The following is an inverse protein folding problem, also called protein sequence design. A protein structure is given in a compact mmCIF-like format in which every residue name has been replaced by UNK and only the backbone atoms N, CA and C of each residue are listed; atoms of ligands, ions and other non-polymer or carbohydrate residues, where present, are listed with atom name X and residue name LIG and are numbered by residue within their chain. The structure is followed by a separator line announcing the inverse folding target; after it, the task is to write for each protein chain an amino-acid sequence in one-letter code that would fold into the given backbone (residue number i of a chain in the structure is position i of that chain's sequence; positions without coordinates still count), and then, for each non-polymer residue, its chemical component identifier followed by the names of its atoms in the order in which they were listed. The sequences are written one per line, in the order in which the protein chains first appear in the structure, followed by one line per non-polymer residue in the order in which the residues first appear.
data_IF_923913994263
#
_entry.id   IF_923913994263
#
_cell.length_a   1.000
_cell.length_b   1.000
_cell.length_c   1.000
_cell.angle_alpha   90.00
_cell.angle_beta   90.00
_cell.angle_gamma   90.00
#
_symmetry.space_group_name_H-M   'P 1'
#
loop_
_entity.id
_entity.type
_entity.pdbx_description
1 polymer ?
#
# COMPACT_ATOMS: atom_id res chain seq x y z
N UNK A 1 -16.05 -0.23 -8.41
CA UNK A 1 -15.17 -1.09 -7.85
C UNK A 1 -14.93 -2.60 -8.96
N UNK A 2 -14.06 -3.02 -9.40
CA UNK A 2 -14.07 -4.40 -9.95
C UNK A 2 -14.77 -5.19 -9.03
N UNK A 3 -15.26 -6.35 -9.39
CA UNK A 3 -15.56 -7.87 -8.45
C UNK A 3 -14.30 -8.59 -8.87
N UNK A 4 -13.33 -9.20 -7.90
CA UNK A 4 -12.30 -10.24 -8.02
C UNK A 4 -12.97 -11.44 -9.23
N UNK A 5 -14.07 -11.88 -9.21
CA UNK A 5 -14.79 -12.62 -10.15
C UNK A 5 -14.77 -11.95 -11.54
N UNK A 6 -15.05 -11.03 -11.55
CA UNK A 6 -14.85 -10.45 -12.70
C UNK A 6 -13.19 -10.12 -13.85
N UNK A 7 -12.24 -10.33 -12.63
CA UNK A 7 -10.81 -10.29 -12.82
C UNK A 7 -10.46 -11.39 -13.18
N UNK A 8 -11.18 -12.84 -12.74
CA UNK A 8 -10.56 -14.04 -12.86
C UNK A 8 -10.75 -14.61 -14.08
N UNK A 9 -12.14 -13.66 -14.87
CA UNK A 9 -12.54 -14.07 -16.56
C UNK A 9 -11.99 -13.30 -17.28
N UNK A 10 -11.82 -12.02 -17.55
CA UNK A 10 -11.15 -11.18 -17.98
C UNK A 10 -9.54 -11.41 -18.59
N UNK A 11 -10.06 -11.80 -20.18
CA UNK A 11 -8.23 -12.21 -20.82
C UNK A 11 -7.56 -11.27 -20.39
N UNK A 12 -7.85 -10.23 -20.20
CA UNK A 12 -6.39 -9.08 -20.30
C UNK A 12 -5.86 -8.96 -18.44
N UNK A 13 -6.73 -9.54 -17.75
CA UNK A 13 -6.07 -9.45 -15.89
C UNK A 13 -6.12 -10.74 -15.88
N UNK A 14 -6.82 -11.86 -16.38
CA UNK A 14 -6.97 -13.07 -15.93
C UNK A 14 -5.31 -13.73 -15.63
N UNK A 15 -4.48 -13.64 -16.44
CA UNK A 15 -3.31 -14.22 -16.06
C UNK A 15 -2.88 -13.95 -14.96
N UNK A 16 -2.20 -12.86 -14.53
CA UNK A 16 -1.68 -12.08 -13.48
C UNK A 16 -2.78 -12.08 -12.18
N UNK A 17 -3.98 -12.02 -12.45
CA UNK A 17 -4.76 -12.32 -11.40
C UNK A 17 -4.88 -13.60 -10.82
N UNK A 18 -3.95 -14.41 -11.51
CA UNK A 18 -4.55 -15.96 -11.31
C UNK A 18 -2.89 -16.24 -10.45
N UNK A 19 -2.01 -15.43 -10.78
CA UNK A 19 -0.85 -15.63 -10.63
C UNK A 19 -0.52 -14.78 -9.17
N UNK A 20 -1.61 -15.46 -8.28
CA UNK A 20 -1.23 -14.85 -6.90
C UNK A 20 -0.59 -15.69 -6.18
N UNK A 21 0.19 -14.59 -5.56
CA UNK A 21 0.85 -15.15 -4.29
C UNK A 21 0.05 -15.11 -3.03
N UNK A 22 -0.28 -16.06 -1.82
CA UNK A 22 -0.82 -16.04 -1.00
C UNK A 22 -0.56 -16.31 0.23
N UNK A 23 0.73 -17.04 0.31
CA UNK A 23 1.34 -17.67 1.06
C UNK A 23 2.95 -17.06 1.77
N UNK A 24 3.21 -17.24 2.38
CA UNK A 24 4.27 -16.60 3.28
C UNK A 24 6.21 -17.63 2.58
N UNK A 25 5.82 -18.70 2.74
CA UNK A 25 6.56 -19.86 1.86
C UNK A 25 6.85 -19.03 0.21
N UNK A 26 5.43 -19.28 -0.74
CA UNK A 26 5.48 -18.80 -1.41
C UNK A 26 6.54 -17.17 -2.06
N UNK A 27 6.02 -16.63 -0.72
CA UNK A 27 6.65 -15.43 -0.98
C UNK A 27 8.46 -15.31 -0.90
N UNK A 28 8.91 -16.18 -0.10
CA UNK A 28 10.08 -16.71 0.42
C UNK A 28 10.77 -17.00 -1.43
N UNK A 29 9.93 -18.43 -1.92
CA UNK A 29 10.90 -18.88 -2.97
C UNK A 29 10.65 -17.86 -4.19
N UNK A 30 10.00 -16.76 -4.21
CA UNK A 30 10.07 -16.02 -5.49
C UNK A 30 11.21 -14.78 -4.78
N UNK A 31 11.35 -14.40 -3.43
CA UNK A 31 12.17 -13.23 -3.04
C UNK A 31 13.78 -12.81 -3.75
N UNK A 32 14.33 -13.98 -4.27
CA UNK A 32 15.59 -14.00 -4.68
C UNK A 32 15.80 -13.63 -6.53
N UNK A 33 14.81 -13.89 -6.46
CA UNK A 33 14.36 -13.84 -8.22
C UNK A 33 13.80 -12.68 -8.55
N UNK A 34 13.19 -12.06 -7.91
CA UNK A 34 12.11 -11.04 -8.22
C UNK A 34 12.69 -9.70 -7.74
N UNK A 35 12.54 -8.41 -8.79
CA UNK A 35 12.13 -7.44 -8.42
C UNK A 35 10.87 -6.72 -7.64
N UNK A 36 10.47 -6.11 -6.90
CA UNK A 36 9.61 -5.97 -6.32
C UNK A 36 9.19 -4.24 -7.01
N UNK A 37 7.54 -3.72 -6.95
CA UNK A 37 6.98 -3.01 -7.30
C UNK A 37 5.59 -2.56 -5.86
N UNK A 38 5.33 -1.77 -5.86
CA UNK A 38 4.40 -1.59 -4.75
C UNK A 38 3.40 -0.66 -5.51
N UNK A 39 2.69 -0.23 -5.20
CA UNK A 39 0.99 0.31 -6.35
C UNK A 39 0.48 0.57 -5.08
N UNK A 40 0.01 1.85 -5.11
CA UNK A 40 -1.23 2.27 -4.07
C UNK A 40 -1.89 3.36 -4.67
N UNK A 41 -3.39 3.84 -4.54
CA UNK A 41 -4.15 4.56 -4.73
C UNK A 41 -4.71 5.05 -3.94
N UNK A 42 -4.71 6.78 -4.29
CA UNK A 42 -5.88 7.50 -3.53
C UNK A 42 -7.09 8.30 -4.44
N UNK A 43 -8.28 7.62 -4.10
CA UNK A 43 -9.80 8.71 -4.40
C UNK A 43 -10.42 9.34 -3.87
N UNK A 44 -11.46 10.15 -3.95
CA UNK A 44 -12.10 10.85 -3.30
C UNK A 44 -13.61 10.83 -3.90
N UNK A 45 -14.70 10.86 -2.80
CA UNK A 45 -15.96 10.85 -3.10
C UNK A 45 -16.32 12.16 -3.67
N UNK A 46 -17.16 12.11 -4.93
CA UNK A 46 -17.47 12.98 -5.17
C UNK A 46 -19.14 13.61 -5.03
N UNK A 47 -20.05 12.68 -4.71
CA UNK A 47 -21.30 12.98 -5.03
C UNK A 47 -22.07 11.90 -4.03
N UNK A 48 -21.72 10.60 -4.12
CA UNK A 48 -21.88 9.19 -3.40
C UNK A 48 -19.91 8.64 -3.24
N UNK A 49 -21.21 7.69 -2.17
CA UNK A 49 -19.47 6.60 -2.04
C UNK A 49 -19.33 5.73 -3.63
N UNK A 50 -19.97 5.44 -4.78
CA UNK A 50 -19.87 5.07 -5.70
C UNK A 50 -19.57 5.86 -7.08
N UNK A 51 -19.36 7.29 -6.35
CA UNK A 51 -18.79 8.15 -7.70
C UNK A 51 -17.17 8.71 -6.77
N UNK A 52 -16.47 8.50 -6.94
CA UNK A 52 -14.67 8.50 -6.55
C UNK A 52 -14.21 8.38 -7.82
N UNK A 53 -13.63 10.08 -7.72
CA UNK A 53 -12.24 10.01 -8.77
C UNK A 53 -10.96 9.85 -7.86
N UNK A 54 -10.33 8.82 -8.92
CA UNK A 54 -8.95 9.05 -8.65
C UNK A 54 -7.69 10.30 -8.87
N UNK A 55 -7.47 10.27 -7.59
CA UNK A 55 -6.27 12.19 -7.63
C UNK A 55 -5.23 11.31 -7.13
N UNK A 56 -4.87 10.04 -7.31
CA UNK A 56 -3.13 10.48 -7.06
C UNK A 56 -2.79 8.40 -6.95
N UNK A 57 -2.01 8.32 -7.64
CA UNK A 57 -0.82 6.81 -7.72
C UNK A 57 0.16 7.05 -7.05
N UNK A 58 0.68 6.21 -6.31
CA UNK A 58 1.92 6.21 -5.97
C UNK A 58 2.71 4.63 -6.35
N UNK A 59 3.98 4.79 -6.72
CA UNK A 59 4.38 3.63 -7.36
C UNK A 59 5.87 3.60 -6.59
N UNK A 60 6.32 2.50 -6.15
CA UNK A 60 7.73 2.51 -5.55
C UNK A 60 8.57 1.11 -6.09
N UNK A 61 9.31 1.33 -6.71
CA UNK A 61 10.09 0.28 -7.29
C UNK A 61 11.81 -0.09 -6.01
N UNK A 62 11.66 -1.54 -5.88
CA UNK A 62 12.74 -1.77 -5.83
C UNK A 62 13.52 -3.06 -6.14
N UNK A 63 14.74 -3.21 -6.31
CA UNK A 63 15.39 -5.00 -6.12
C UNK A 63 15.51 -5.21 -5.01
N UNK A 64 15.76 -5.16 -4.43
CA UNK A 64 15.77 -5.29 -2.79
C UNK A 64 14.78 -5.15 -1.37
N UNK A 65 14.58 -6.41 -0.91
CA UNK A 65 13.70 -5.92 0.87
C UNK A 65 14.61 -5.75 1.80
N UNK A 66 15.58 -5.21 1.94
CA UNK A 66 17.06 -5.19 3.14
C UNK A 66 16.56 -4.04 3.64
N UNK A 67 16.87 -4.14 5.39
CA UNK A 67 17.09 -3.32 6.06
C UNK A 67 18.71 -3.45 7.03
N UNK A 68 18.88 -2.31 7.44
CA UNK A 68 20.08 -2.36 8.20
C UNK A 68 19.85 -2.13 9.35
N UNK A 69 18.56 -2.38 9.86
CA UNK A 69 17.72 -2.17 11.66
C UNK A 69 17.76 -3.21 11.79
N UNK A 70 18.39 -3.75 13.22
CA UNK A 70 17.69 -4.77 13.65
C UNK A 70 16.62 -5.16 13.64
N UNK A 71 15.77 -6.54 13.95
CA UNK A 71 14.43 -6.55 14.03
C UNK A 71 14.31 -5.57 15.51
N UNK A 72 13.05 -5.13 15.43
CA UNK A 72 12.10 -4.48 16.33
C UNK A 72 12.02 -5.57 17.24
N UNK A 73 13.22 -5.67 18.95
CA UNK A 73 12.39 -6.21 20.14
C UNK A 73 11.27 -6.89 20.31
N UNK A 74 10.90 -7.92 21.13
CA UNK A 74 9.66 -8.09 21.83
C UNK A 74 8.90 -7.15 22.32
N UNK A 75 8.23 -6.79 22.43
CA UNK A 75 7.47 -6.02 23.30
C UNK A 75 8.12 -6.25 24.74
N UNK A 76 8.83 -5.64 25.47
CA UNK A 76 8.79 -5.73 26.72
C UNK A 76 8.71 -4.27 27.73
N UNK A 77 8.29 -4.59 28.78
CA UNK A 77 8.05 -3.75 29.76
C UNK A 77 9.47 -2.93 30.15
N UNK A 78 9.09 -1.21 30.13
CA UNK A 78 10.45 -0.33 30.45
C UNK A 78 11.66 -0.18 29.21
N UNK A 79 11.58 -0.97 28.01
CA UNK A 79 12.53 -1.31 26.96
C UNK A 79 11.52 -0.01 26.00
N UNK A 80 12.48 0.87 25.68
CA UNK A 80 12.17 1.98 24.66
C UNK A 80 12.41 1.12 23.23
N UNK A 81 11.74 0.93 22.56
CA UNK A 81 11.80 0.09 20.71
C UNK A 81 12.61 1.00 20.26
N UNK A 82 13.07 0.60 19.56
CA UNK A 82 14.42 1.42 18.25
C UNK A 82 13.48 2.32 17.22
N UNK A 83 13.47 3.52 16.91
CA UNK A 83 12.54 3.86 15.65
C UNK A 83 12.94 3.84 14.49
N UNK A 84 12.55 2.52 13.91
CA UNK A 84 12.51 2.12 12.51
C UNK A 84 12.60 3.55 11.40
N UNK A 85 12.82 3.96 10.65
CA UNK A 85 12.08 5.53 10.11
C UNK A 85 12.41 5.08 8.69
N UNK A 86 11.10 5.28 7.45
CA UNK A 86 11.23 4.22 6.39
C UNK A 86 11.68 5.31 5.56
N UNK A 87 12.26 6.47 5.73
CA UNK A 87 13.32 6.87 4.99
C UNK A 87 14.81 6.36 4.87
N UNK A 88 15.03 5.65 6.13
CA UNK A 88 16.60 4.77 6.49
C UNK A 88 16.05 3.57 5.57
N UNK A 89 14.57 2.97 5.26
CA UNK A 89 14.19 1.67 5.24
C UNK A 89 14.73 1.99 2.70
N UNK A 90 13.91 3.57 2.48
CA UNK A 90 14.06 3.92 1.30
C UNK A 90 15.01 3.81 0.20
N UNK A 91 16.20 4.79 1.73
CA UNK A 91 17.67 5.09 0.82
C UNK A 91 18.51 3.44 1.05
N UNK A 92 18.22 2.34 2.00
CA UNK A 92 19.08 1.21 2.13
C UNK A 92 18.47 -0.13 0.65
N UNK A 93 16.99 0.46 0.15
CA UNK A 93 17.28 -0.47 -1.06
C UNK A 93 17.08 0.79 -1.94
N UNK A 94 17.58 1.62 -2.12
CA UNK A 94 18.48 2.15 -3.64
C UNK A 94 16.85 2.43 -4.04
N UNK A 95 15.61 2.49 -3.42
CA UNK A 95 14.10 2.56 -4.03
C UNK A 95 13.84 4.00 -5.07
N UNK A 96 13.30 3.26 -5.98
CA UNK A 96 12.73 4.18 -7.32
C UNK A 96 11.31 4.77 -6.77
N UNK A 97 10.89 6.02 -7.04
CA UNK A 97 9.52 6.03 -6.23
C UNK A 97 8.76 7.08 -7.09
N UNK A 98 7.69 7.63 -7.22
CA UNK A 98 7.07 7.90 -8.23
C UNK A 98 5.43 8.41 -7.79
N UNK A 99 5.12 9.72 -7.30
CA UNK A 99 4.00 10.26 -6.98
C UNK A 99 3.21 10.72 -8.34
N UNK A 100 1.83 10.25 -8.43
CA UNK A 100 1.33 10.98 -9.67
C UNK A 100 0.05 11.64 -9.18
N UNK A 101 -0.34 12.89 -9.09
CA UNK A 101 -0.90 13.76 -8.71
C UNK A 101 -1.65 13.70 -10.19
N UNK A 102 -3.24 13.20 -9.95
CA UNK A 102 -3.85 13.97 -11.30
C UNK A 102 -4.62 15.02 -11.33
N UNK A 103 -4.17 15.48 -12.13
CA UNK A 103 -5.30 16.94 -12.60
C UNK A 103 -6.67 16.49 -12.43
N UNK A 104 -7.60 16.61 -11.32
CA UNK A 104 -9.04 16.33 -11.28
C UNK A 104 -10.08 17.94 -12.17
N UNK A 105 -9.40 18.51 -12.69
CA UNK A 105 -10.16 20.25 -13.20
C UNK A 105 -11.28 19.67 -14.06
N UNK A 106 -10.61 18.70 -15.25
CA UNK A 106 -11.01 18.78 -16.39
C UNK A 106 -12.36 17.30 -15.97
N UNK A 107 -12.05 16.90 -15.22
CA UNK A 107 -12.87 15.78 -15.22
C UNK A 107 -14.12 16.23 -14.09
N UNK A 108 -13.92 16.95 -13.26
CA UNK A 108 -14.73 17.43 -11.81
C UNK A 108 -15.81 18.55 -12.70
N UNK A 109 -15.59 19.20 -13.90
CA UNK A 109 -15.89 20.02 -14.79
C UNK A 109 -16.12 21.96 -13.84
N UNK A 110 -16.79 22.61 -14.22
CA UNK A 110 -16.38 24.12 -13.60
C UNK A 110 -17.64 24.17 -13.03
N UNK A 111 -18.25 23.38 -12.68
CA UNK A 111 -19.76 23.84 -12.53
C UNK A 111 -19.92 23.22 -10.46
N UNK A 112 -18.71 21.57 -10.64
CA UNK A 112 -18.61 21.40 -8.66
C UNK A 112 -17.58 22.50 -8.59
N UNK A 113 -16.69 23.29 -9.22
CA UNK A 113 -15.78 24.52 -8.64
C UNK A 113 -17.07 25.69 -7.97
N UNK A 114 -17.56 25.83 -8.87
CA UNK A 114 -18.50 27.17 -8.87
C UNK A 114 -19.80 27.10 -7.32
N UNK A 115 -20.10 25.97 -6.97
CA UNK A 115 -21.21 25.49 -5.68
C UNK A 115 -20.69 25.49 -4.46
N UNK A 116 -19.59 25.85 -4.00
CA UNK A 116 -18.26 25.97 -3.19
C UNK A 116 -17.60 25.05 -2.98
N UNK A 117 -16.72 25.10 -4.55
CA UNK A 117 -15.47 24.16 -4.92
C UNK A 117 -14.66 23.36 -4.29
N UNK A 118 -14.05 22.38 -3.95
CA UNK A 118 -12.76 22.42 -3.14
C UNK A 118 -13.04 21.56 -1.45
N UNK A 119 -14.42 21.76 -0.94
CA UNK A 119 -14.08 21.61 0.52
C UNK A 119 -13.97 20.01 0.71
N UNK A 120 -14.23 19.23 -0.24
CA UNK A 120 -13.29 17.78 -0.13
C UNK A 120 -12.15 17.65 -0.60
N UNK A 121 -11.46 17.90 -1.11
CA UNK A 121 -9.98 17.49 -1.43
C UNK A 121 -9.41 17.32 -0.23
N UNK A 122 -8.73 16.43 -0.41
CA UNK A 122 -7.95 16.73 1.16
C UNK A 122 -6.50 17.03 1.57
N UNK A 123 -6.20 18.04 2.14
CA UNK A 123 -4.98 18.88 2.12
C UNK A 123 -4.39 17.91 2.47
N UNK A 124 -3.09 17.64 1.61
CA UNK A 124 -2.25 16.31 1.74
C UNK A 124 -1.00 16.63 2.29
N UNK A 125 -0.32 15.59 2.98
CA UNK A 125 1.12 15.73 3.60
C UNK A 125 2.12 15.74 2.37
N UNK A 126 3.38 16.66 2.44
CA UNK A 126 4.30 16.41 1.72
C UNK A 126 4.54 15.50 1.43
N UNK A 127 5.23 15.36 -0.21
CA UNK A 127 5.73 14.16 -0.35
C UNK A 127 6.70 14.52 -0.10
N UNK A 128 7.32 12.75 0.44
CA UNK A 128 8.57 12.13 1.17
C UNK A 128 9.72 11.69 0.42
N UNK A 129 9.50 10.74 -0.63
CA UNK A 129 9.70 9.88 -1.35
C UNK A 129 9.77 9.76 -2.52
N UNK A 130 11.00 9.58 -3.17
CA UNK A 130 10.78 9.59 -5.00
C UNK A 130 10.35 11.44 -5.35
N UNK A 131 10.37 10.82 -6.39
CA UNK A 131 9.48 12.26 -7.55
C UNK A 131 7.75 12.06 -7.61
N UNK A 132 7.72 13.71 -7.46
CA UNK A 132 6.25 13.81 -7.36
C UNK A 132 6.24 14.87 -8.78
N UNK A 133 4.70 14.31 -9.85
CA UNK A 133 4.61 14.85 -10.90
C UNK A 133 3.18 14.77 -10.74
N UNK A 134 2.91 15.82 -11.55
CA UNK A 134 1.15 16.19 -11.92
C UNK A 134 1.08 15.90 -13.34
N UNK A 135 -0.16 14.96 -13.73
CA UNK A 135 -0.40 14.69 -14.80
C UNK A 135 -2.04 14.74 -15.10
N UNK A 136 -2.35 15.26 -16.34
CA UNK A 136 -3.73 15.36 -16.58
C UNK A 136 -4.55 13.45 -16.79
N UNK A 137 -5.72 12.91 -16.28
CA UNK A 137 -5.69 11.65 -16.46
C UNK A 137 -5.68 11.17 -17.87
N UNK A 138 -5.82 11.67 -18.87
CA UNK A 138 -5.54 11.21 -20.36
C UNK A 138 -3.87 10.51 -20.54
N UNK A 139 -3.26 11.14 -19.72
CA UNK A 139 -1.52 10.96 -19.62
C UNK A 139 -1.26 9.99 -18.69
N UNK A 140 -2.49 9.74 -17.64
CA UNK A 140 -1.71 8.65 -16.76
C UNK A 140 -0.77 7.17 -16.98
N UNK A 141 -1.78 6.64 -17.55
CA UNK A 141 -1.68 5.12 -18.19
C UNK A 141 -0.37 5.52 -18.56
N UNK A 142 0.18 6.27 -19.81
CA UNK A 142 1.57 6.87 -20.41
C UNK A 142 2.36 6.77 -19.18
N UNK A 143 2.53 7.77 -18.26
CA UNK A 143 3.24 7.95 -17.63
C UNK A 143 3.67 6.63 -16.37
N UNK A 144 2.36 5.98 -16.03
CA UNK A 144 2.72 4.55 -14.97
C UNK A 144 3.72 3.38 -16.22
N UNK A 145 3.46 3.49 -17.68
CA UNK A 145 4.01 2.18 -18.55
C UNK A 145 5.57 3.23 -18.37
N UNK A 146 5.40 4.35 -18.90
CA UNK A 146 7.02 5.17 -19.05
C UNK A 146 7.91 4.76 -17.78
N UNK A 147 7.28 4.91 -16.82
CA UNK A 147 7.97 4.74 -15.49
C UNK A 147 8.45 2.85 -15.15
N UNK A 148 7.62 2.49 -15.48
CA UNK A 148 7.42 0.76 -15.50
C UNK A 148 8.19 0.41 -16.59
N UNK A 149 8.85 0.92 -17.93
CA UNK A 149 9.82 0.27 -19.06
C UNK A 149 10.68 0.67 -18.82
N UNK A 150 11.12 2.33 -18.28
CA UNK A 150 12.61 2.58 -17.12
C UNK A 150 13.24 1.37 -16.52
N UNK A 151 12.24 0.68 -16.09
CA UNK A 151 12.56 -0.35 -14.55
C UNK A 151 13.57 -1.26 -15.50
N UNK A 152 14.73 -1.74 -14.53
CA UNK A 152 15.43 -3.04 -14.75
C UNK A 152 14.57 -4.17 -14.81
N UNK A 153 15.18 -4.93 -16.03
CA UNK A 153 14.54 -6.15 -16.72
C UNK A 153 15.00 -7.50 -16.35
N UNK A 154 16.38 -7.77 -15.54
CA UNK A 154 16.68 -8.43 -14.95
C UNK A 154 16.19 -9.56 -14.39
N UNK A 155 15.33 -9.29 -12.97
CA UNK A 155 14.38 -9.94 -12.69
C UNK A 155 12.88 -10.09 -13.27
N UNK A 156 11.91 -11.13 -12.90
CA UNK A 156 10.61 -10.86 -13.09
C UNK A 156 10.40 -10.25 -11.83
N UNK A 157 9.49 -9.05 -12.39
CA UNK A 157 8.81 -8.07 -11.50
C UNK A 157 7.50 -8.61 -10.94
N UNK A 158 7.51 -8.34 -9.46
CA UNK A 158 6.00 -9.06 -8.62
C UNK A 158 5.99 -7.62 -7.89
N UNK A 159 4.34 -7.46 -8.44
CA UNK A 159 3.45 -6.39 -7.66
C UNK A 159 3.29 -6.48 -5.92
N UNK A 160 3.40 -5.48 -5.12
CA UNK A 160 3.31 -5.70 -3.89
C UNK A 160 2.07 -4.96 -3.42
N UNK A 161 0.75 -4.97 -2.65
CA UNK A 161 -0.12 -4.26 -2.25
C UNK A 161 -0.63 -4.48 -0.77
N UNK A 162 -1.21 -3.61 0.04
CA UNK A 162 -2.11 -4.04 0.70
C UNK A 162 -3.56 -3.52 0.97
N UNK A 163 -4.63 -4.94 0.71
CA UNK A 163 -5.73 -4.60 0.34
C UNK A 163 -6.31 -4.26 -0.99
N UNK A 164 -5.70 -4.56 -2.21
CA UNK A 164 -5.51 -4.46 -3.34
C UNK A 164 -6.32 -4.03 -4.11
N UNK A 165 -7.93 -4.07 -4.08
CA UNK A 165 -9.25 -4.24 -4.49
C UNK A 165 -9.65 -2.67 -5.07
N UNK A 166 -9.13 -1.64 -4.17
CA UNK A 166 -8.93 -0.46 -5.52
C UNK A 166 -7.81 -0.70 -6.79
N UNK A 167 -6.78 -0.94 -6.23
CA UNK A 167 -5.60 -0.99 -7.10
C UNK A 167 -5.70 -1.86 -8.33
N UNK A 168 -6.52 -3.34 -8.40
CA UNK A 168 -7.18 -3.87 -9.40
C UNK A 168 -7.93 -3.16 -10.06
N UNK A 169 -9.03 -2.13 -9.40
CA UNK A 169 -10.06 -1.40 -10.47
C UNK A 169 -9.32 -0.65 -11.21
N UNK A 170 -8.13 0.03 -10.26
CA UNK A 170 -7.68 1.02 -11.44
C UNK A 170 -6.53 0.78 -12.23
N UNK A 171 -5.81 -0.65 -12.36
CA UNK A 171 -5.31 -1.44 -12.89
C UNK A 171 -5.97 -1.59 -14.46
N UNK A 172 -7.26 -2.05 -13.81
CA UNK A 172 -8.15 -2.40 -15.31
C UNK A 172 -8.84 -1.06 -16.17
N UNK A 173 -8.87 -0.24 -15.52
CA UNK A 173 -9.39 0.68 -16.07
C UNK A 173 -9.08 1.86 -16.49
N UNK A 174 -7.43 2.11 -15.88
CA UNK A 174 -7.07 3.42 -15.94
C UNK A 174 -5.66 3.20 -16.62
N UNK A 175 -5.29 2.21 -16.30
CA UNK A 175 -3.94 1.75 -16.68
C UNK A 175 -3.38 0.56 -16.74
N UNK A 176 -4.64 -0.16 -17.63
CA UNK A 176 -4.34 -1.62 -18.17
C UNK A 176 -2.80 -2.09 -18.71
N UNK A 177 -2.71 -0.70 -19.50
CA UNK A 177 -1.26 -1.13 -20.24
C UNK A 177 0.30 -1.89 -19.27
N UNK A 178 0.12 -1.35 -18.22
CA UNK A 178 0.65 -1.38 -16.97
C UNK A 178 0.89 -3.31 -16.56
N UNK A 179 -0.19 -3.68 -16.87
CA UNK A 179 -0.41 -5.18 -16.12
C UNK A 179 0.23 -6.15 -16.91
N UNK A 180 0.71 -6.18 -17.75
CA UNK A 180 2.19 -6.94 -18.81
C UNK A 180 3.23 -6.95 -18.49
N UNK A 181 3.61 -5.84 -17.12
CA UNK A 181 5.00 -5.86 -16.85
C UNK A 181 4.91 -6.58 -15.22
N UNK A 182 3.55 -7.32 -15.35
CA UNK A 182 4.34 -7.88 -13.88
C UNK A 182 4.02 -9.85 -14.23
N UNK A 183 4.63 -10.14 -13.23
CA UNK A 183 4.62 -11.97 -13.34
C UNK A 183 3.75 -12.27 -12.62
N UNK A 184 3.66 -11.77 -11.43
CA UNK A 184 3.11 -12.17 -10.21
C UNK A 184 2.11 -11.00 -9.10
N UNK A 185 1.62 -11.08 -8.46
CA UNK A 185 0.98 -10.15 -7.19
C UNK A 185 1.05 -10.59 -6.27
N UNK A 186 1.11 -9.64 -4.96
CA UNK A 186 1.20 -10.15 -3.80
C UNK A 186 0.30 -9.01 -2.84
N UNK A 187 -1.32 -9.47 -2.18
CA UNK A 187 -1.42 -8.89 -1.23
C UNK A 187 -1.10 -9.42 0.33
N UNK A 188 -0.27 -8.39 0.62
CA UNK A 188 0.25 -8.67 2.08
C UNK A 188 -0.73 -9.05 3.16
N UNK A 189 -2.13 -8.59 3.04
CA UNK A 189 -2.78 -9.10 3.76
C UNK A 189 -2.93 -10.51 3.76
N UNK A 190 -2.57 -11.16 2.63
CA UNK A 190 -3.16 -13.09 2.81
C UNK A 190 -1.72 -13.43 3.35
N UNK A 191 -0.67 -13.13 3.02
CA UNK A 191 0.61 -13.05 3.80
C UNK A 191 0.08 -13.10 5.57
N UNK A 192 -0.28 -12.15 5.67
CA UNK A 192 -0.68 -11.65 7.34
C UNK A 192 -1.61 -13.13 7.74
N UNK A 193 -2.58 -13.16 7.00
CA UNK A 193 -3.54 -14.14 6.89
C UNK A 193 -2.92 -15.71 7.23
N UNK A 194 -1.72 -15.80 6.33
CA UNK A 194 -1.22 -16.80 6.42
C UNK A 194 -0.29 -17.37 7.50
N UNK A 195 0.37 -16.26 8.35
CA UNK A 195 1.05 -16.28 9.32
C UNK A 195 0.25 -16.53 10.73
N UNK A 196 -0.55 -15.64 10.36
CA UNK A 196 -1.16 -15.77 11.78
C UNK A 196 -2.48 -16.69 12.01
N UNK A 197 -2.55 -17.67 10.82
CA UNK A 197 -3.53 -18.65 10.64
C UNK A 197 -5.24 -17.98 10.45
N UNK A 198 -5.32 -16.63 10.70
CA UNK A 198 -6.43 -16.10 10.75
C UNK A 198 -7.35 -15.74 9.54
N UNK A 199 -8.67 -15.30 9.99
CA UNK A 199 -9.63 -14.88 9.01
C UNK A 199 -9.72 -13.71 8.93
N UNK A 200 -9.70 -13.16 7.11
CA UNK A 200 -9.53 -11.92 6.70
C UNK A 200 -10.27 -10.95 7.32
N UNK A 201 -11.48 -11.43 7.91
CA UNK A 201 -12.31 -10.36 8.88
C UNK A 201 -11.49 -9.55 10.10
N UNK A 202 -10.57 -9.74 10.52
CA UNK A 202 -9.62 -9.47 11.84
C UNK A 202 -8.27 -8.97 11.23
N UNK A 203 -8.13 -8.76 10.04
CA UNK A 203 -6.83 -8.25 9.56
C UNK A 203 -6.45 -6.83 10.16
N UNK A 204 -5.42 -6.36 11.01
CA UNK A 204 -5.53 -5.12 11.37
C UNK A 204 -5.01 -4.05 10.12
N UNK A 205 -5.12 -2.89 9.97
CA UNK A 205 -4.75 -2.16 9.20
C UNK A 205 -3.31 -1.98 8.74
N UNK A 206 -2.40 -1.32 7.35
CA UNK A 206 -1.19 -1.04 7.81
C UNK A 206 -0.16 -0.31 8.90
N UNK A 207 -0.82 0.41 8.95
CA UNK A 207 -0.45 1.96 10.57
C UNK A 207 -0.12 0.53 11.11
N UNK A 208 -1.33 -0.18 12.10
CA UNK A 208 -0.77 -0.72 13.02
C UNK A 208 0.15 -2.24 12.54
N UNK A 209 0.17 -2.52 11.40
CA UNK A 209 1.66 -3.68 11.28
C UNK A 209 2.75 -2.88 11.32
N UNK A 210 3.09 -1.74 10.44
CA UNK A 210 4.27 -1.20 10.63
C UNK A 210 4.69 -0.78 11.93
N UNK A 211 3.53 -0.44 12.77
CA UNK A 211 4.24 0.23 14.16
C UNK A 211 4.37 -1.06 15.25
N UNK A 212 3.77 -2.14 15.15
CA UNK A 212 4.18 -3.18 15.65
C UNK A 212 5.44 -3.94 15.73
N UNK A 213 5.94 -3.24 14.02
CA UNK A 213 7.78 -3.95 13.72
C UNK A 213 8.03 -2.96 14.00
N UNK A 214 7.80 -1.92 14.32
CA UNK A 214 8.95 -0.61 14.78
C UNK A 214 9.46 0.23 14.32
N UNK A 215 8.37 0.27 12.87
CA UNK A 215 8.50 1.43 12.55
C UNK A 215 7.57 2.89 12.90
N UNK A 216 8.21 3.87 13.11
CA UNK A 216 7.77 4.95 13.60
C UNK A 216 6.60 6.08 13.16
N UNK A 217 5.64 5.69 13.94
CA UNK A 217 4.30 6.06 13.67
C UNK A 217 4.02 7.71 12.50
N UNK A 218 4.80 8.36 13.11
CA UNK A 218 4.76 10.00 12.74
C UNK A 218 5.69 9.90 11.00
N UNK A 219 6.08 8.97 10.80
CA UNK A 219 6.57 8.34 9.19
C UNK A 219 5.41 7.69 8.28
N UNK A 220 4.22 7.63 9.22
CA UNK A 220 2.83 7.35 8.48
C UNK A 220 1.26 8.05 8.51
N UNK A 221 1.47 8.39 9.96
CA UNK A 221 0.65 9.03 10.26
C UNK A 221 0.99 10.99 10.52
N UNK A 222 0.11 12.23 10.52
CA UNK A 222 0.98 13.14 11.14
C UNK A 222 0.66 12.88 12.84
N UNK A 223 1.39 14.08 13.12
CA UNK A 223 0.72 14.41 14.82
C UNK A 223 -0.20 15.33 14.80
N UNK A 224 -1.11 14.67 15.82
CA UNK A 224 -2.11 15.27 16.06
C UNK A 224 -1.89 17.02 15.97
N UNK A 225 -0.93 17.73 15.36
CA UNK A 225 -0.73 19.01 15.54
C UNK A 225 -0.04 20.07 14.63
N UNK A 226 0.04 19.01 13.45
CA UNK A 226 0.28 19.17 12.16
C UNK A 226 -0.19 19.99 11.20
N UNK A 227 -1.25 20.66 11.46
CA UNK A 227 -2.30 21.13 10.53
C UNK A 227 -2.15 21.93 9.30
N UNK A 228 -1.06 22.58 9.37
CA UNK A 228 -0.87 23.18 8.18
C UNK A 228 -0.25 22.50 6.67
N UNK A 229 0.06 21.40 7.37
CA UNK A 229 1.36 20.65 6.26
C UNK A 229 0.12 19.28 5.63
N UNK A 230 -1.29 19.64 6.05
CA UNK A 230 -2.30 18.52 5.65
C UNK A 230 -2.38 17.35 6.43
N UNK A 231 -3.61 16.27 6.48
CA UNK A 231 -3.82 15.47 6.93
C UNK A 231 -3.82 14.08 6.51
N UNK A 232 -4.13 14.30 4.60
CA UNK A 232 -4.56 12.71 3.91
C UNK A 232 -3.46 12.07 3.78
N UNK A 233 -3.71 10.85 3.81
CA UNK A 233 -2.34 10.19 3.48
C UNK A 233 -2.12 10.46 1.66
N UNK A 234 -1.06 9.84 1.51
CA UNK A 234 -0.21 10.19 0.27
C UNK A 234 0.22 9.28 -0.22
N UNK A 235 -0.50 8.49 -1.32
CA UNK A 235 0.05 6.87 -2.37
C UNK A 235 1.42 7.01 -2.39
N UNK A 236 2.07 7.90 -2.53
CA UNK A 236 3.63 7.58 -2.46
C UNK A 236 4.03 7.09 -1.23
N UNK A 237 3.62 7.90 -0.25
CA UNK A 237 4.34 7.25 1.34
C UNK A 237 3.81 6.19 1.75
N UNK A 238 2.60 5.48 1.30
CA UNK A 238 1.90 4.44 1.25
C UNK A 238 2.57 2.72 0.59
N UNK A 239 3.32 3.38 -0.34
CA UNK A 239 3.32 2.44 -1.12
C UNK A 239 4.70 2.24 -0.35
N UNK A 240 5.81 2.87 -0.01
CA UNK A 240 7.26 2.62 0.65
C UNK A 240 6.52 1.77 2.19
N UNK A 241 5.48 2.67 3.03
CA UNK A 241 5.31 1.45 3.79
C UNK A 241 4.73 0.49 3.41
N UNK A 242 4.36 -0.19 2.26
CA UNK A 242 3.71 -1.03 1.83
C UNK A 242 5.02 -2.23 2.00
N UNK A 243 6.43 -1.55 0.83
CA UNK A 243 7.55 -2.36 1.07
C UNK A 243 7.98 -2.65 2.35
N UNK A 244 8.20 -1.61 3.19
CA UNK A 244 8.56 -1.78 4.56
C UNK A 244 7.65 -2.66 5.07
N UNK A 245 6.42 -3.39 5.10
CA UNK A 245 5.85 -4.40 5.50
C UNK A 245 6.35 -5.26 5.35
N UNK A 246 6.48 -5.52 3.94
CA UNK A 246 6.64 -6.39 3.16
C UNK A 246 8.07 -7.82 3.80
N UNK A 247 9.29 -6.30 3.56
CA UNK A 247 10.23 -6.70 4.08
C UNK A 247 10.25 -7.37 5.55
N UNK A 248 9.39 -6.59 6.77
CA UNK A 248 9.02 -6.76 7.89
C UNK A 248 8.24 -8.59 8.17
N UNK A 249 7.59 -8.53 7.27
CA UNK A 249 6.60 -10.02 7.03
C UNK A 249 7.73 -11.01 6.82
N UNK A 250 8.73 -10.63 6.11
CA UNK A 250 9.98 -12.09 5.57
C UNK A 250 10.44 -12.13 6.53
N UNK A 251 10.60 -11.03 7.47
CA UNK A 251 11.62 -11.67 8.46
C UNK A 251 11.15 -12.34 9.89
N UNK A 252 11.31 -13.45 10.05
CA UNK A 252 10.58 -14.50 11.20
C UNK A 252 10.96 -14.17 12.46
N UNK A 253 11.89 -12.94 12.92
CA UNK A 253 12.09 -12.69 14.23
C UNK A 253 10.71 -12.02 14.15
N UNK A 254 10.06 -10.64 13.88
CA UNK A 254 8.65 -10.87 13.35
C UNK A 254 6.96 -11.39 13.79
N UNK A 255 7.49 -12.81 13.02
CA UNK A 255 5.77 -13.53 13.39
C UNK A 255 5.32 -14.00 14.67
N UNK A 256 6.41 -13.86 15.95
CA UNK A 256 6.07 -13.93 17.00
C UNK A 256 5.12 -12.63 17.59
N UNK A 257 5.71 -11.56 17.19
CA UNK A 257 5.29 -10.76 17.67
C UNK A 257 3.78 -10.45 16.88
N UNK A 258 3.79 -10.64 15.82
CA UNK A 258 2.89 -10.53 14.98
C UNK A 258 1.39 -11.33 15.49
N UNK A 259 1.94 -12.52 15.70
CA UNK A 259 1.09 -13.58 16.69
C UNK A 259 0.80 -13.21 17.66
N UNK A 260 1.07 -12.83 18.77
CA UNK A 260 0.80 -12.21 19.42
C UNK A 260 -0.27 -10.63 19.97
N UNK A 261 0.28 -10.06 19.22
CA UNK A 261 -0.65 -8.84 18.97
C UNK A 261 -1.68 -9.22 18.07
N UNK A 262 -2.10 -10.26 16.87
CA UNK A 262 -2.92 -10.75 16.41
C UNK A 262 -3.95 -11.42 18.08
N UNK A 263 -3.89 -11.72 18.50
CA UNK A 263 -4.33 -13.09 19.58
C UNK A 263 -4.55 -12.02 20.59
N UNK A 264 -4.30 -11.01 20.90
CA UNK A 264 -4.99 -9.93 21.97
C UNK A 264 -5.77 -8.84 20.87
N UNK A 265 -5.58 -8.73 19.76
CA UNK A 265 -6.58 -7.73 19.18
C UNK A 265 -7.96 -8.71 18.97
N UNK A 266 -7.78 -10.33 18.41
CA UNK A 266 -8.76 -10.73 18.67
C UNK A 266 -9.79 -11.68 19.95
N UNK A 267 -9.46 -11.38 21.23
CA UNK A 267 -9.71 -11.31 22.97
C UNK A 267 -10.27 -9.98 23.19
N UNK A 268 -9.78 -8.73 22.26
CA UNK A 268 -10.40 -7.66 22.70
C UNK A 268 -11.62 -7.61 22.23
N UNK A 269 -11.95 -7.71 20.96
CA UNK A 269 -12.44 -7.79 19.71
C UNK A 269 -14.05 -8.73 20.41
N UNK A 270 -13.40 -9.89 20.97
CA UNK A 270 -14.53 -10.59 21.44
C UNK A 270 -15.01 -10.23 23.09
N UNK A 271 -14.39 -9.26 23.53
CA UNK A 271 -14.73 -8.76 24.73
C UNK A 271 -15.95 -7.73 24.53
N UNK A 272 -15.82 -7.20 23.48
CA UNK A 272 -16.40 -5.74 22.90
C UNK A 272 -17.87 -6.40 22.61
N UNK A 273 -18.00 -7.29 21.64
CA UNK A 273 -18.88 -8.00 21.36
C UNK A 273 -20.04 -8.63 23.00
N UNK A 274 -19.28 -9.47 24.00
CA UNK A 274 -20.01 -9.41 25.21
C UNK A 274 -20.26 -8.53 26.15
N UNK A 275 -19.86 -7.11 25.93
CA UNK A 275 -20.41 -5.89 26.08
C UNK A 275 -21.84 -5.20 25.27
N UNK A 276 -22.26 -5.77 24.64
CA UNK A 276 -22.96 -5.09 23.50
C UNK A 276 -24.58 -6.24 23.67
N UNK A 277 -24.46 -7.57 24.62
CA UNK A 277 -25.68 -8.28 24.57
C UNK A 277 -26.18 -7.89 25.97
N UNK A 278 -25.34 -6.51 26.83
CA UNK A 278 -26.24 -6.95 28.30
C UNK A 278 -26.83 -5.81 28.68
#
# INVERSE_FOLDING_TARGET
MVRYQQLERDPATQILFNNRITTLKGFREIFENSNFLALDTKHVAITSKGDRVLHQVGLAFTRTLKSRHPPCPARSLGVIRPKRRLRHFFEDNEMEGLTLKINTRKELGDQVLRVGGFKGMPIRRPHRFGEEKTVDIEDLEASVVEFLQDLPKDKKLVLIGFGMGAEWTHLSTNFPAAIPFFSAWIDLGDIVTDITSSSLAYLPNLLFLIQTFGYWWKDVKPGRRCHSDGNADNAGDDVVTTLALAHALLDERNHGTLLFEHACFRTASSGRRKALIR
#
